data_IF_083474084745
#
_entry.id   IF_083474084745
#
_cell.length_a   1.000
_cell.length_b   1.000
_cell.length_c   1.000
_cell.angle_alpha   90.00
_cell.angle_beta   90.00
_cell.angle_gamma   90.00
#
_symmetry.space_group_name_H-M   'P 1'
#
loop_
_entity.id
_entity.type
_entity.pdbx_description
1 polymer ?
#
# COMPACT_ATOMS: atom_id res chain seq x y z
N UNK A 1 10.17 54.53 -7.25
CA UNK A 1 10.55 53.64 -5.95
C UNK A 1 9.37 53.19 -5.46
N UNK A 2 8.95 52.03 -5.90
CA UNK A 2 7.86 51.42 -4.87
C UNK A 2 8.79 50.61 -3.73
N UNK A 3 7.96 51.63 -2.91
CA UNK A 3 8.02 50.68 -1.32
C UNK A 3 7.62 49.73 -1.25
N UNK A 4 8.34 48.34 -1.78
CA UNK A 4 8.08 46.52 -1.04
C UNK A 4 7.83 46.71 0.82
N UNK A 5 6.58 46.93 0.93
CA UNK A 5 5.96 46.90 2.54
C UNK A 5 6.47 45.04 2.56
N UNK A 6 7.23 44.40 3.04
CA UNK A 6 7.53 43.27 3.40
C UNK A 6 6.69 42.63 4.27
N UNK A 7 5.34 42.55 3.97
CA UNK A 7 4.20 42.20 5.66
C UNK A 7 4.33 41.28 6.09
N UNK A 8 5.53 40.97 7.24
CA UNK A 8 5.71 40.43 8.10
C UNK A 8 4.48 39.42 8.82
N UNK A 9 4.35 37.90 8.24
CA UNK A 9 3.28 37.13 8.34
C UNK A 9 3.20 36.78 9.62
N UNK A 10 1.91 36.88 10.05
CA UNK A 10 1.97 36.88 11.93
C UNK A 10 2.61 35.47 12.34
N UNK A 11 3.66 35.66 13.53
CA UNK A 11 3.80 33.95 13.98
C UNK A 11 2.81 33.11 13.75
N UNK A 12 2.19 33.18 14.65
CA UNK A 12 0.66 31.96 15.16
C UNK A 12 0.53 31.81 13.82
N UNK A 13 0.28 32.27 12.59
CA UNK A 13 -0.11 31.98 10.75
C UNK A 13 0.98 30.83 10.43
N UNK A 14 2.17 31.21 10.87
CA UNK A 14 3.18 30.44 10.51
C UNK A 14 3.69 29.42 11.32
N UNK A 15 3.25 29.11 12.36
CA UNK A 15 3.53 28.02 13.40
C UNK A 15 2.05 26.96 12.89
N UNK A 16 0.78 27.57 12.96
CA UNK A 16 -0.29 26.74 12.04
C UNK A 16 -0.18 26.39 10.79
N UNK A 17 0.14 26.84 10.26
CA UNK A 17 1.05 26.14 8.53
C UNK A 17 2.01 24.93 8.89
N UNK A 18 2.74 24.83 9.90
CA UNK A 18 4.28 24.11 10.16
C UNK A 18 3.52 23.04 10.79
N UNK A 19 2.48 22.90 11.50
CA UNK A 19 1.44 22.18 12.13
C UNK A 19 0.10 22.05 11.68
N UNK A 20 -0.01 22.03 10.42
CA UNK A 20 -0.82 21.41 9.22
C UNK A 20 0.20 20.73 8.97
N UNK A 21 1.54 21.07 8.01
CA UNK A 21 2.24 19.96 7.31
C UNK A 21 2.55 18.93 8.07
N UNK A 22 2.90 19.20 8.74
CA UNK A 22 3.52 17.85 10.25
C UNK A 22 2.48 16.95 10.86
N UNK A 23 1.21 17.74 10.93
CA UNK A 23 -0.08 16.70 10.77
C UNK A 23 -0.25 15.63 9.71
N UNK A 24 -0.50 16.52 8.63
CA UNK A 24 -0.68 15.80 6.84
C UNK A 24 0.61 14.88 6.19
N UNK A 25 1.73 15.52 6.81
CA UNK A 25 3.05 14.24 6.46
C UNK A 25 2.53 12.95 7.23
N UNK A 26 2.43 13.13 8.57
CA UNK A 26 2.15 12.04 9.51
C UNK A 26 1.20 11.36 8.96
N UNK A 27 0.03 11.67 8.74
CA UNK A 27 -1.26 11.28 8.29
C UNK A 27 -0.99 10.36 6.66
N UNK A 28 -0.53 11.30 6.09
CA UNK A 28 -0.83 10.92 4.27
C UNK A 28 0.30 10.33 4.18
N UNK A 29 1.46 10.88 4.41
CA UNK A 29 2.62 10.76 3.72
C UNK A 29 3.25 9.43 4.85
N UNK A 30 3.00 9.18 5.71
CA UNK A 30 3.81 8.12 6.39
C UNK A 30 2.72 6.47 7.23
N UNK A 31 1.39 7.27 8.44
CA UNK A 31 0.65 6.16 8.81
C UNK A 31 -0.37 5.50 7.50
N UNK A 32 -0.68 6.13 6.27
CA UNK A 32 -1.61 5.84 5.38
C UNK A 32 -0.96 4.63 4.39
N UNK A 33 0.12 4.86 4.27
CA UNK A 33 0.68 3.78 2.52
C UNK A 33 1.82 3.06 3.28
N UNK A 34 1.66 3.27 5.03
CA UNK A 34 2.08 1.86 6.12
C UNK A 34 1.05 1.13 6.34
N UNK A 35 -0.14 1.69 6.79
CA UNK A 35 -1.22 0.50 6.55
C UNK A 35 -1.41 0.03 5.26
N UNK A 36 -1.30 0.73 4.55
CA UNK A 36 -1.06 -0.41 3.22
C UNK A 36 -0.52 -1.41 2.60
N UNK A 37 1.24 -0.95 2.99
CA UNK A 37 2.04 -2.19 3.59
C UNK A 37 1.95 -3.17 3.89
N UNK A 38 1.64 -2.95 5.25
CA UNK A 38 1.34 -4.15 6.41
C UNK A 38 0.54 -4.93 5.73
N UNK A 39 -1.20 -3.94 5.44
CA UNK A 39 -1.66 -5.18 5.36
C UNK A 39 -1.67 -5.74 3.65
N UNK A 40 -0.55 -5.64 3.33
CA UNK A 40 -0.28 -6.23 1.84
C UNK A 40 0.90 -7.71 2.45
N UNK A 41 1.31 -7.42 2.82
CA UNK A 41 2.81 -8.23 3.39
C UNK A 41 2.36 -9.46 3.83
N UNK A 42 1.07 -9.73 4.71
CA UNK A 42 0.72 -10.56 5.01
C UNK A 42 -0.15 -11.87 4.54
N UNK A 43 0.61 -12.60 4.13
CA UNK A 43 0.26 -13.32 2.52
C UNK A 43 -1.00 -14.77 2.94
N UNK A 44 -2.12 -14.43 2.30
CA UNK A 44 -3.01 -15.07 3.04
C UNK A 44 -3.14 -16.96 3.03
N UNK A 45 -2.45 -17.40 2.40
CA UNK A 45 -2.37 -18.48 2.41
C UNK A 45 -1.95 -19.32 2.99
N UNK A 46 -0.56 -18.81 3.69
CA UNK A 46 0.22 -19.47 5.17
C UNK A 46 0.07 -19.27 6.55
N UNK A 47 -1.03 -17.67 6.48
CA UNK A 47 -1.57 -17.24 7.76
C UNK A 47 -2.25 -17.74 8.69
N UNK A 48 -2.17 -18.11 10.10
CA UNK A 48 -3.29 -19.18 10.61
C UNK A 48 -4.38 -18.12 10.75
N UNK A 49 -5.83 -18.09 10.93
CA UNK A 49 -6.46 -17.20 11.01
C UNK A 49 -6.78 -15.66 12.10
N UNK A 50 -5.79 -16.26 13.39
CA UNK A 50 -5.72 -15.21 14.39
C UNK A 50 -4.82 -13.99 13.64
N UNK A 51 -3.47 -14.31 13.03
CA UNK A 51 -2.66 -13.74 12.53
C UNK A 51 -3.47 -12.77 11.37
N UNK A 52 -4.16 -13.19 10.75
CA UNK A 52 -4.85 -12.55 9.81
C UNK A 52 -5.80 -11.54 10.31
N UNK A 53 -6.67 -11.90 11.27
CA UNK A 53 -7.30 -11.03 12.33
C UNK A 53 -6.49 -9.76 12.99
N UNK A 54 -5.53 -10.04 13.52
CA UNK A 54 -4.72 -9.07 14.14
C UNK A 54 -4.02 -8.19 13.01
N UNK A 55 -3.50 -8.73 11.59
CA UNK A 55 -2.99 -7.71 10.34
C UNK A 55 -4.35 -6.82 10.16
N UNK A 56 -5.46 -7.32 10.03
CA UNK A 56 -6.59 -6.72 9.63
C UNK A 56 -6.57 -5.65 10.57
N UNK A 57 -6.61 -5.42 12.33
CA UNK A 57 -6.87 -4.70 13.35
C UNK A 57 -6.00 -3.67 12.71
N UNK A 58 -4.28 -4.15 13.11
CA UNK A 58 -3.07 -2.88 13.21
C UNK A 58 -3.19 -1.78 11.97
N UNK A 59 -4.12 -2.79 10.70
CA UNK A 59 -3.97 -2.02 9.86
C UNK A 59 -5.30 -0.97 9.79
N UNK A 60 -6.50 -1.14 10.32
CA UNK A 60 -7.79 -0.34 10.89
C UNK A 60 -7.16 0.87 11.93
N UNK A 61 -6.55 0.55 12.90
CA UNK A 61 -5.93 1.16 14.07
C UNK A 61 -4.93 2.55 13.28
N UNK A 62 -3.78 1.68 12.27
CA UNK A 62 -3.22 2.97 11.50
C UNK A 62 -3.66 3.85 10.81
N UNK A 63 -5.10 3.37 10.10
CA UNK A 63 -5.41 4.35 9.43
C UNK A 63 -6.70 5.23 9.80
N UNK A 64 -7.10 4.55 11.09
CA UNK A 64 -8.25 5.52 12.20
C UNK A 64 -6.97 6.43 12.53
N UNK A 65 -5.93 6.00 12.49
CA UNK A 65 -4.74 7.24 13.42
C UNK A 65 -4.50 8.52 11.86
N UNK A 66 -4.54 7.83 11.21
CA UNK A 66 -3.87 8.52 9.87
C UNK A 66 -5.08 9.49 9.54
N UNK A 67 -6.76 9.38 9.74
CA UNK A 67 -7.86 10.05 9.12
C UNK A 67 -7.78 10.99 10.46
N UNK A 68 -7.93 10.49 11.46
CA UNK A 68 -7.98 11.74 12.90
C UNK A 68 -7.01 12.69 12.96
N UNK A 69 -5.24 12.76 12.41
CA UNK A 69 -4.52 13.15 12.25
C UNK A 69 -5.17 14.12 10.60
N UNK A 70 -5.29 13.77 9.84
CA UNK A 70 -5.84 14.40 8.80
C UNK A 70 -7.30 15.37 8.62
N UNK A 71 -8.06 14.93 9.67
CA UNK A 71 -9.36 16.07 10.46
C UNK A 71 -8.64 17.13 10.83
N UNK A 72 -7.63 16.62 11.72
CA UNK A 72 -7.43 17.53 12.97
C UNK A 72 -6.61 18.75 11.80
N UNK A 73 -5.85 18.38 10.87
CA UNK A 73 -5.18 19.33 9.71
C UNK A 73 -6.07 19.85 8.84
N UNK A 74 -7.42 19.11 8.59
CA UNK A 74 -8.21 19.53 7.95
C UNK A 74 -8.91 20.65 8.48
N UNK A 75 -9.23 20.64 9.95
CA UNK A 75 -9.61 21.76 10.94
C UNK A 75 -8.83 22.83 11.07
N UNK A 76 -7.39 22.70 11.35
CA UNK A 76 -6.59 23.59 11.35
C UNK A 76 -6.82 24.77 9.81
N UNK A 77 -6.63 23.96 8.53
CA UNK A 77 -6.99 24.57 7.06
C UNK A 77 -7.99 25.32 7.46
N UNK A 78 -8.93 25.21 7.92
CA UNK A 78 -10.56 25.33 7.52
C UNK A 78 -10.61 26.95 8.55
N UNK A 79 -10.11 26.72 9.55
CA UNK A 79 -10.34 27.82 10.89
C UNK A 79 -8.79 29.10 11.05
N UNK A 80 -8.01 28.12 10.31
CA UNK A 80 -6.35 29.67 10.05
C UNK A 80 -6.12 30.38 9.09
N UNK A 81 -6.68 29.28 7.75
CA UNK A 81 -6.36 29.68 6.52
C UNK A 81 -7.03 30.12 5.35
N UNK A 82 -6.48 31.01 4.59
CA UNK A 82 -7.48 31.38 3.48
C UNK A 82 -7.61 30.12 2.32
N UNK A 83 -8.53 29.87 1.90
CA UNK A 83 -9.33 28.39 1.34
C UNK A 83 -9.73 29.38 0.18
N UNK A 84 -8.84 30.36 -1.01
CA UNK A 84 -8.94 30.43 -2.10
C UNK A 84 -9.07 28.98 -3.18
N UNK A 85 -8.59 28.06 -3.18
CA UNK A 85 -8.34 27.24 -3.43
C UNK A 85 -7.79 27.55 -5.21
N UNK A 86 -6.46 28.89 -4.94
CA UNK A 86 -5.64 29.16 -6.46
C UNK A 86 -4.56 28.15 -6.52
N UNK A 87 -4.52 27.26 -5.82
CA UNK A 87 -3.36 26.24 -6.37
C UNK A 87 -3.75 24.79 -5.93
N UNK A 88 -3.07 24.03 -6.56
CA UNK A 88 -2.91 22.23 -6.52
C UNK A 88 -3.24 21.70 -5.64
N UNK A 89 -2.30 21.97 -4.39
CA UNK A 89 -2.18 21.60 -3.35
C UNK A 89 -4.13 21.67 -2.83
N UNK A 90 -4.31 22.68 -2.52
CA UNK A 90 -5.58 23.17 -2.10
C UNK A 90 -6.90 22.42 -2.71
N UNK A 91 -6.87 22.51 -3.61
CA UNK A 91 -7.83 21.40 -4.46
C UNK A 91 -7.60 20.37 -3.91
N UNK A 92 -6.82 19.08 -4.33
CA UNK A 92 -6.27 17.96 -3.96
C UNK A 92 -6.68 17.98 -2.67
N UNK A 93 -5.77 18.11 -2.00
CA UNK A 93 -6.25 18.09 -0.12
C UNK A 93 -7.85 18.37 -0.20
N UNK A 94 -8.51 18.91 -0.88
CA UNK A 94 -10.00 18.93 -0.43
C UNK A 94 -10.59 17.99 -1.10
N UNK A 95 -10.24 16.84 -2.13
CA UNK A 95 -10.40 15.75 -2.81
C UNK A 95 -9.79 14.81 -1.88
N UNK A 96 -8.89 14.92 -0.99
CA UNK A 96 -7.99 13.64 -0.62
C UNK A 96 -9.29 13.87 0.98
N UNK A 97 -9.62 15.11 1.33
CA UNK A 97 -10.10 14.61 2.82
C UNK A 97 -11.68 14.18 2.76
N UNK A 98 -12.21 14.25 1.11
CA UNK A 98 -13.40 13.43 1.07
C UNK A 98 -13.24 11.83 0.61
N UNK A 99 -12.25 11.50 -0.04
CA UNK A 99 -11.74 10.57 -0.25
C UNK A 99 -10.96 9.24 0.93
N UNK A 100 -10.93 9.90 1.88
CA UNK A 100 -10.50 9.43 3.05
C UNK A 100 -11.49 8.78 3.76
N UNK A 101 -12.45 9.85 4.06
CA UNK A 101 -13.90 9.96 4.79
C UNK A 101 -14.26 8.38 4.30
N UNK A 102 -14.74 8.38 2.57
CA UNK A 102 -14.76 7.69 1.75
C UNK A 102 -14.41 6.41 2.19
N UNK A 103 -13.63 6.18 2.10
CA UNK A 103 -12.45 5.14 1.71
C UNK A 103 -12.68 4.52 3.66
N UNK A 104 -12.55 5.42 4.31
CA UNK A 104 -12.75 4.53 5.72
C UNK A 104 -14.04 4.18 6.45
N UNK A 105 -15.57 4.74 5.33
CA UNK A 105 -16.80 4.43 5.33
C UNK A 105 -16.88 3.31 4.68
N UNK A 106 -16.04 3.09 3.31
CA UNK A 106 -16.14 1.86 2.59
C UNK A 106 -15.52 0.36 3.57
N UNK A 107 -14.24 0.59 4.17
CA UNK A 107 -14.07 0.05 5.09
C UNK A 107 -14.86 -0.83 6.34
N UNK A 108 -15.28 0.35 6.95
CA UNK A 108 -16.27 -0.15 7.66
C UNK A 108 -17.41 -0.99 7.16
N UNK A 109 -17.83 -0.83 5.83
CA UNK A 109 -18.54 -1.72 5.14
C UNK A 109 -18.74 -3.14 4.70
N UNK A 110 -17.08 -3.64 5.25
CA UNK A 110 -16.63 -4.71 4.97
C UNK A 110 -17.31 -6.12 4.58
N UNK A 111 -17.90 -6.70 3.52
CA UNK A 111 -19.03 -7.55 3.51
C UNK A 111 -17.92 -8.83 4.48
N UNK A 112 -18.92 -9.65 4.45
CA UNK A 112 -19.01 -11.18 5.10
C UNK A 112 -17.95 -12.18 4.01
N UNK A 113 -17.04 -13.31 4.43
CA UNK A 113 -16.57 -13.79 3.94
C UNK A 113 -17.36 -14.70 2.80
N UNK A 114 -17.21 -15.06 1.21
CA UNK A 114 -18.08 -15.82 0.05
C UNK A 114 -18.63 -14.92 -0.23
N UNK A 115 -19.08 -14.06 -0.50
CA UNK A 115 -20.08 -13.32 -0.69
C UNK A 115 -19.42 -12.73 -2.22
N UNK A 116 -20.57 -12.37 -3.56
CA UNK A 116 -19.58 -11.73 -4.82
C UNK A 116 -19.12 -10.38 -4.43
N UNK A 117 -20.22 -9.53 -3.12
CA UNK A 117 -19.79 -8.54 -2.60
C UNK A 117 -18.95 -8.13 -2.04
N UNK A 118 -17.87 -9.29 -1.65
CA UNK A 118 -16.45 -9.23 -1.40
C UNK A 118 -15.31 -8.66 -2.10
N UNK A 119 -15.58 -9.94 -3.22
CA UNK A 119 -14.65 -9.50 -4.87
C UNK A 119 -14.69 -7.85 -4.86
N UNK A 120 -15.69 -7.39 -4.95
CA UNK A 120 -15.93 -5.95 -5.46
C UNK A 120 -15.50 -5.24 -4.92
N UNK A 121 -16.08 -5.26 -3.54
CA UNK A 121 -15.23 -4.25 -2.35
C UNK A 121 -14.11 -4.31 -2.28
N UNK A 122 -13.35 -5.82 -2.25
CA UNK A 122 -11.68 -5.37 -2.15
C UNK A 122 -11.34 -5.22 -3.39
N UNK A 123 -11.41 -5.02 -4.74
CA UNK A 123 -10.79 -4.39 -5.60
C UNK A 123 -11.02 -2.73 -6.00
N UNK A 124 -12.26 -2.42 -5.18
CA UNK A 124 -12.85 -0.90 -5.20
C UNK A 124 -11.93 -0.15 -4.14
N UNK A 125 -11.98 -0.96 -3.19
CA UNK A 125 -11.38 -0.68 -1.35
C UNK A 125 -9.52 -0.54 -1.69
N UNK A 126 -9.28 -1.13 -2.40
CA UNK A 126 -7.55 -1.79 -2.48
C UNK A 126 -7.13 -0.69 -3.48
N UNK A 127 -7.80 -0.78 -4.59
CA UNK A 127 -7.61 0.73 -6.07
C UNK A 127 -7.75 2.00 -5.50
N UNK A 128 -8.91 2.08 -4.89
CA UNK A 128 -9.28 3.60 -4.50
C UNK A 128 -8.03 4.29 -3.05
N UNK A 129 -7.42 3.60 -2.25
CA UNK A 129 -6.87 3.59 -1.12
C UNK A 129 -5.59 3.72 -1.91
N UNK A 130 -4.98 2.81 -2.60
CA UNK A 130 -3.62 3.18 -3.28
C UNK A 130 -3.75 4.52 -3.70
N UNK A 131 -4.67 4.48 -4.65
CA UNK A 131 -4.68 6.16 -5.01
C UNK A 131 -4.96 7.16 -4.48
N UNK A 132 -5.50 6.94 -3.31
CA UNK A 132 -5.66 8.01 -1.83
C UNK A 132 -4.27 8.09 -1.59
N UNK A 133 -3.86 7.13 -0.79
CA UNK A 133 -2.68 6.83 -0.48
C UNK A 133 -1.23 7.40 -1.45
N UNK A 134 -1.42 7.41 -2.72
CA UNK A 134 -0.54 7.87 -3.94
C UNK A 134 -0.75 9.31 -3.80
N UNK A 135 -1.85 9.81 -4.02
CA UNK A 135 -2.37 11.39 -4.27
C UNK A 135 -1.94 11.83 -2.78
N UNK A 136 -1.92 11.36 -1.45
CA UNK A 136 -1.52 12.30 -0.17
C UNK A 136 0.03 12.27 -0.32
N UNK A 137 0.65 11.39 -0.55
CA UNK A 137 2.78 11.94 -0.63
C UNK A 137 2.41 12.82 -1.81
N UNK A 138 1.76 12.77 -3.17
CA UNK A 138 1.92 13.68 -4.27
C UNK A 138 1.86 15.06 -3.50
N UNK A 139 0.43 15.48 -2.83
CA UNK A 139 -0.11 16.54 -2.08
C UNK A 139 0.79 16.98 -1.19
N UNK A 140 1.65 15.98 -0.40
CA UNK A 140 2.53 16.81 0.90
C UNK A 140 3.96 17.00 -0.02
N UNK A 141 4.31 16.77 -1.06
CA UNK A 141 5.52 17.54 -2.09
C UNK A 141 5.11 18.96 -2.45
N UNK A 142 3.41 18.94 -2.82
CA UNK A 142 2.83 20.19 -3.39
C UNK A 142 2.36 21.02 -2.31
N UNK A 143 2.23 20.71 -1.14
CA UNK A 143 2.88 21.42 -0.10
C UNK A 143 3.49 21.93 0.55
N UNK A 144 4.96 21.14 0.71
CA UNK A 144 5.89 21.83 0.42
C UNK A 144 6.61 22.39 -0.13
N UNK A 145 6.04 22.91 -1.68
CA UNK A 145 6.47 23.59 -2.82
C UNK A 145 5.31 24.98 -1.94
N UNK A 146 4.63 25.00 -1.72
CA UNK A 146 2.92 25.59 -1.58
C UNK A 146 3.96 26.62 -0.08
N UNK A 147 4.28 25.78 1.06
CA UNK A 147 4.87 26.44 2.20
C UNK A 147 6.39 27.16 1.72
N UNK A 148 7.06 26.96 1.00
CA UNK A 148 8.12 27.56 0.46
C UNK A 148 7.63 28.69 -0.21
N UNK A 149 6.87 28.77 -0.89
CA UNK A 149 6.23 30.29 -1.93
C UNK A 149 5.53 31.05 -0.97
N UNK A 150 4.63 30.69 0.23
CA UNK A 150 4.21 31.41 1.11
C UNK A 150 5.14 32.44 2.12
N UNK A 151 6.07 31.38 3.14
CA UNK A 151 7.02 32.01 3.69
C UNK A 151 8.21 31.66 3.63
N UNK A 152 8.79 31.84 2.11
CA UNK A 152 10.07 32.01 2.01
C UNK A 152 10.86 31.32 2.46
N UNK A 153 10.57 30.00 3.46
CA UNK A 153 11.77 29.41 4.29
C UNK A 153 12.11 28.00 2.88
N UNK A 154 13.50 27.81 3.59
CA UNK A 154 13.91 26.86 2.79
C UNK A 154 13.44 25.20 3.18
N UNK A 155 13.00 24.55 2.36
CA UNK A 155 12.16 23.25 2.38
C UNK A 155 12.93 22.28 2.21
N UNK A 156 14.56 22.69 1.36
CA UNK A 156 15.06 21.26 1.22
C UNK A 156 15.29 19.90 2.04
N UNK A 157 15.64 20.25 3.26
CA UNK A 157 16.00 19.49 4.42
C UNK A 157 14.44 18.57 4.25
N UNK A 158 13.76 18.95 4.66
CA UNK A 158 12.25 18.49 4.53
C UNK A 158 11.95 17.49 3.32
N UNK A 159 12.20 18.64 2.59
CA UNK A 159 11.75 17.72 1.35
C UNK A 159 12.69 16.30 0.98
N UNK A 160 14.50 16.23 1.11
CA UNK A 160 14.94 15.14 1.35
C UNK A 160 14.74 14.38 2.20
N UNK A 161 13.96 14.24 3.48
CA UNK A 161 13.86 13.73 4.64
C UNK A 161 12.59 13.15 4.20
N UNK A 162 11.96 13.50 3.39
CA UNK A 162 10.45 12.93 2.82
C UNK A 162 10.56 12.13 1.85
N UNK A 163 11.88 12.47 1.21
CA UNK A 163 11.89 12.01 -0.48
C UNK A 163 12.79 10.01 0.39
N UNK A 164 13.48 10.35 1.31
CA UNK A 164 13.86 9.07 2.17
C UNK A 164 12.76 8.34 2.88
N UNK A 165 12.25 8.91 3.39
CA UNK A 165 10.97 8.47 4.11
C UNK A 165 10.24 7.34 2.58
N UNK A 166 9.85 8.01 1.87
CA UNK A 166 8.81 7.81 0.87
C UNK A 166 9.59 6.72 -0.18
N UNK A 167 11.06 6.78 -0.43
CA UNK A 167 11.89 6.09 -0.84
C UNK A 167 12.63 4.44 -0.40
N UNK A 168 12.04 4.55 1.03
CA UNK A 168 12.23 3.21 2.26
C UNK A 168 10.44 2.84 2.65
N UNK A 169 9.54 3.32 2.11
CA UNK A 169 8.20 2.72 1.92
C UNK A 169 8.05 2.21 0.59
N UNK A 170 8.71 2.48 -0.28
CA UNK A 170 8.40 2.23 -2.00
C UNK A 170 9.22 0.90 -1.70
N UNK A 171 10.81 1.22 -1.56
CA UNK A 171 12.03 -0.39 -1.08
C UNK A 171 10.92 -1.38 -0.13
N UNK A 172 10.52 -1.14 0.80
CA UNK A 172 9.48 -2.27 1.18
C UNK A 172 8.23 -2.55 1.06
N UNK A 173 7.57 -1.73 -0.21
CA UNK A 173 6.39 -2.51 -1.14
C UNK A 173 7.01 -3.21 -2.28
N UNK A 174 8.11 -3.12 -2.76
CA UNK A 174 8.46 -3.73 -3.93
C UNK A 174 9.39 -5.27 -3.33
N UNK A 175 10.00 -5.28 -2.00
CA UNK A 175 10.80 -6.22 -1.65
C UNK A 175 9.21 -7.40 -1.17
N UNK A 176 8.64 -6.64 -0.71
CA UNK A 176 7.48 -7.80 -0.57
C UNK A 176 7.32 -8.72 -1.85
N UNK A 177 7.23 -8.27 -2.64
CA UNK A 177 7.07 -9.28 -3.41
C UNK A 177 8.29 -10.33 -4.00
N UNK A 178 9.57 -10.10 -3.97
CA UNK A 178 10.67 -10.75 -3.45
C UNK A 178 10.77 -11.62 -2.26
N UNK A 179 10.05 -11.19 -1.41
CA UNK A 179 10.47 -11.75 0.18
C UNK A 179 10.21 -13.25 -0.11
N UNK A 180 8.82 -13.62 -0.55
CA UNK A 180 8.76 -15.11 -0.60
C UNK A 180 9.16 -15.95 -2.07
N UNK A 181 10.01 -15.30 -2.83
CA UNK A 181 10.63 -15.86 -4.13
C UNK A 181 12.18 -15.98 -3.31
N UNK A 182 12.70 -15.23 -2.36
CA UNK A 182 14.00 -15.38 -1.85
C UNK A 182 13.98 -16.45 -0.31
N UNK A 183 12.96 -16.97 -0.03
CA UNK A 183 12.44 -17.97 0.85
C UNK A 183 12.42 -19.16 0.26
N UNK A 184 11.52 -19.07 -0.83
CA UNK A 184 11.61 -20.61 -1.57
C UNK A 184 12.84 -20.92 -2.76
N UNK A 185 13.90 -19.95 -2.64
CA UNK A 185 15.26 -20.32 -3.15
C UNK A 185 16.35 -20.92 -1.98
N UNK A 186 16.19 -20.22 -0.95
CA UNK A 186 16.89 -20.89 0.31
C UNK A 186 16.51 -22.40 0.86
N UNK A 187 15.40 -22.69 0.53
CA UNK A 187 14.71 -23.96 0.86
C UNK A 187 15.14 -25.16 -0.44
N UNK A 188 15.34 -24.87 -1.34
CA UNK A 188 16.07 -25.52 -2.59
C UNK A 188 17.26 -26.38 -2.17
N UNK A 189 17.82 -24.84 -1.52
CA UNK A 189 19.72 -25.64 -2.02
C UNK A 189 19.78 -26.58 -0.09
N UNK A 190 18.64 -26.60 0.46
CA UNK A 190 18.97 -26.98 1.59
C UNK A 190 18.59 -29.02 1.74
N UNK A 191 18.42 -29.50 1.00
CA UNK A 191 17.29 -30.71 0.79
C UNK A 191 18.04 -31.42 -0.94
N UNK A 192 19.47 -31.20 -1.49
CA UNK A 192 19.88 -32.23 -1.84
C UNK A 192 20.74 -33.72 -0.89
N UNK A 193 19.72 -35.08 -0.75
CA UNK A 193 20.42 -35.98 -0.28
C UNK A 193 21.58 -36.30 -1.66
N UNK A 194 22.87 -36.03 -1.28
CA UNK A 194 23.92 -36.70 -2.57
C UNK A 194 23.16 -38.56 -2.34
N UNK A 195 22.35 -38.78 -3.36
CA UNK A 195 22.71 -39.93 -3.84
C UNK A 195 23.59 -40.45 -4.07
N UNK A 196 24.58 -41.05 -3.84
CA UNK A 196 25.27 -41.99 -4.54
C UNK A 196 25.06 -43.06 -5.66
N UNK A 197 24.41 -42.92 -6.78
CA UNK A 197 24.26 -43.95 -7.52
C UNK A 197 25.21 -44.73 -8.00
N UNK A 198 25.70 -45.80 -7.41
CA UNK A 198 26.36 -46.87 -8.04
C UNK A 198 25.66 -47.37 -9.47
N UNK A 199 27.09 -47.55 -10.09
CA UNK A 199 27.00 -48.15 -11.40
C UNK A 199 25.72 -48.59 -12.30
N UNK A 200 25.12 -49.61 -11.54
CA UNK A 200 24.77 -50.82 -12.35
C UNK A 200 23.10 -50.57 -12.40
N UNK A 201 22.60 -49.82 -12.03
CA UNK A 201 20.81 -49.42 -12.81
C UNK A 201 20.94 -48.37 -13.72
N UNK A 202 21.36 -47.95 -14.44
CA UNK A 202 21.22 -47.04 -15.06
C UNK A 202 20.88 -47.55 -16.84
N UNK A 203 21.40 -48.79 -16.87
CA UNK A 203 20.65 -48.93 -18.32
C UNK A 203 19.30 -49.82 -18.54
N UNK A 204 18.77 -50.11 -17.44
CA UNK A 204 17.68 -50.90 -17.42
C UNK A 204 16.46 -50.22 -17.74
N UNK A 205 16.03 -49.12 -17.64
CA UNK A 205 14.94 -47.89 -17.38
C UNK A 205 14.79 -46.98 -18.39
N UNK A 206 15.78 -47.69 -19.54
CA UNK A 206 16.35 -46.07 -20.68
C UNK A 206 14.61 -46.32 -21.78
N UNK A 207 14.16 -47.66 -21.84
CA UNK A 207 13.08 -48.19 -22.81
C UNK A 207 11.69 -47.92 -22.52
N UNK A 208 11.16 -47.89 -21.48
CA UNK A 208 9.86 -48.18 -21.51
C UNK A 208 9.12 -46.44 -20.87
N UNK A 209 9.34 -45.41 -21.12
CA UNK A 209 8.37 -44.32 -21.30
C UNK A 209 8.74 -42.88 -21.71
N UNK A 210 7.60 -42.35 -22.59
CA UNK A 210 7.52 -41.37 -23.67
C UNK A 210 8.04 -39.86 -22.82
N UNK A 211 8.69 -39.23 -23.44
CA UNK A 211 9.26 -38.26 -22.71
C UNK A 211 7.77 -37.25 -22.84
N UNK A 212 7.61 -36.50 -21.13
CA UNK A 212 6.60 -35.59 -21.24
C UNK A 212 7.97 -34.34 -21.06
N UNK A 213 7.15 -33.40 -21.63
CA UNK A 213 8.12 -31.74 -21.35
C UNK A 213 7.14 -31.39 -20.08
N UNK A 214 8.10 -30.75 -19.13
CA UNK A 214 8.00 -30.00 -18.38
C UNK A 214 7.45 -28.86 -18.45
N UNK A 215 5.91 -28.85 -18.75
CA UNK A 215 5.19 -27.37 -18.99
C UNK A 215 5.02 -26.75 -17.44
N UNK A 216 5.73 -25.54 -17.50
CA UNK A 216 6.07 -24.49 -16.66
C UNK A 216 4.08 -24.28 -15.74
N UNK A 217 3.45 -24.72 -15.16
CA UNK A 217 2.11 -24.25 -14.84
C UNK A 217 2.04 -23.16 -13.83
N UNK A 218 1.03 -21.85 -14.83
CA UNK A 218 0.92 -21.06 -13.57
C UNK A 218 -0.31 -21.48 -13.15
N UNK A 219 -0.36 -20.44 -11.90
CA UNK A 219 -1.36 -20.69 -11.04
C UNK A 219 -3.10 -20.45 -11.50
N UNK A 220 -3.35 -19.78 -12.55
CA UNK A 220 -4.19 -20.02 -13.45
C UNK A 220 -4.59 -21.10 -14.17
N UNK A 221 -3.76 -22.13 -14.18
CA UNK A 221 -4.07 -23.28 -14.79
C UNK A 221 -4.77 -23.96 -14.38
N UNK A 222 -3.86 -24.16 -12.84
CA UNK A 222 -4.66 -25.25 -11.79
C UNK A 222 -5.97 -25.04 -11.51
N UNK A 223 -6.28 -23.18 -11.35
CA UNK A 223 -7.71 -23.12 -11.03
C UNK A 223 -8.72 -23.48 -11.89
N UNK A 224 -8.16 -23.65 -13.16
CA UNK A 224 -9.30 -24.07 -14.57
C UNK A 224 -9.57 -25.68 -14.21
N UNK A 225 -8.27 -26.29 -14.51
CA UNK A 225 -8.60 -27.53 -14.43
C UNK A 225 -8.91 -27.96 -13.12
N UNK A 226 -8.64 -27.77 -11.66
CA UNK A 226 -9.57 -28.12 -10.70
C UNK A 226 -11.14 -27.77 -10.51
N UNK A 227 -11.54 -26.47 -11.38
CA UNK A 227 -13.09 -26.56 -11.70
C UNK A 227 -14.25 -27.46 -12.71
N UNK A 228 -12.99 -27.67 -13.90
CA UNK A 228 -13.17 -28.70 -14.89
C UNK A 228 -13.89 -29.59 -13.78
N UNK A 229 -12.72 -30.37 -13.49
CA UNK A 229 -12.59 -31.59 -12.99
C UNK A 229 -13.92 -32.08 -11.58
N UNK A 230 -13.97 -30.67 -10.74
CA UNK A 230 -15.27 -30.61 -10.22
C UNK A 230 -16.62 -30.68 -11.05
N UNK A 231 -16.45 -29.86 -12.02
CA UNK A 231 -17.68 -30.33 -13.16
C UNK A 231 -18.23 -31.60 -13.57
N UNK A 232 -17.02 -32.43 -14.15
CA UNK A 232 -17.14 -33.31 -14.45
C UNK A 232 -17.74 -34.62 -13.11
N UNK A 233 -17.46 -34.52 -11.90
CA UNK A 233 -18.10 -35.32 -10.74
C UNK A 233 -19.46 -35.04 -10.52
N UNK A 234 -19.32 -33.81 -10.76
CA UNK A 234 -21.34 -33.49 -10.96
C UNK A 234 -22.05 -34.11 -12.12
N UNK A 235 -22.11 -34.45 -12.83
CA UNK A 235 -22.16 -34.93 -14.14
C UNK A 235 -22.49 -36.38 -13.77
N UNK A 236 -22.36 -37.23 -12.81
CA UNK A 236 -21.96 -38.45 -12.77
C UNK A 236 -22.50 -39.10 -11.75
N UNK A 237 -23.55 -38.39 -11.22
CA UNK A 237 -24.51 -38.44 -10.14
C UNK A 237 -25.58 -38.01 -10.32
#
# INVERSE_FOLDING_TARGET
MTNYVFTQMNPRLIFEIKLHGILLWASMGFFMPLGVIIIRMFNKEECSPRKLKAVIYIHAILQILAVLLAFAGAILSVMSFENSFNNNHQRIGLALYAAILLQTLVGFRRPKRGTKGRTIWYIFHWIFGTTTSLTGIVNTYTGLKAYHKRTSSNVRVWSILFTVEVSFLAFFYLFQEKWDYMQKQGEITGDEPVMVISSDQVEIQKEVLPRQSSRKSNSLGNYFAKNNALKKLFQVT
#
